data_IF_830647474155
#
_entry.id   IF_830647474155
#
_cell.length_a   1.000
_cell.length_b   1.000
_cell.length_c   1.000
_cell.angle_alpha   90.00
_cell.angle_beta   90.00
_cell.angle_gamma   90.00
#
_symmetry.space_group_name_H-M   'P 1'
#
loop_
_entity.id
_entity.type
_entity.pdbx_description
1 polymer ?
#
# COMPACT_ATOMS: atom_id res chain seq x y z
N UNK A 1 10.01 -1.11 -0.34
CA UNK A 1 9.66 -0.21 -1.94
C UNK A 1 9.44 0.93 -1.96
N UNK A 2 9.92 1.88 -2.80
CA UNK A 2 9.17 3.18 -3.01
C UNK A 2 8.66 3.43 -4.09
N UNK A 3 7.14 4.11 -3.60
CA UNK A 3 6.21 4.43 -4.77
C UNK A 3 6.60 6.28 -5.02
N UNK A 4 6.66 6.21 -6.37
CA UNK A 4 7.42 7.88 -7.06
C UNK A 4 6.37 8.15 -7.58
N UNK A 5 6.02 9.62 -7.94
CA UNK A 5 5.29 10.74 -8.51
C UNK A 5 6.35 11.14 -9.71
N UNK A 6 5.97 11.39 -10.44
CA UNK A 6 6.41 12.39 -11.36
C UNK A 6 6.19 12.96 -12.99
N UNK A 7 6.16 14.05 -12.85
CA UNK A 7 5.12 14.90 -13.51
C UNK A 7 6.30 15.28 -15.01
N UNK A 8 5.79 15.53 -16.10
CA UNK A 8 6.52 15.96 -17.51
C UNK A 8 5.31 17.04 -17.40
N UNK A 9 6.14 18.23 -17.73
CA UNK A 9 5.62 19.97 -18.50
C UNK A 9 4.24 20.36 -17.67
N UNK A 10 4.33 21.23 -16.98
CA UNK A 10 3.39 22.42 -17.41
C UNK A 10 2.09 22.65 -17.80
N UNK A 11 1.46 22.17 -16.22
CA UNK A 11 0.32 22.81 -16.32
C UNK A 11 0.35 23.64 -14.49
N UNK A 12 0.58 25.02 -14.51
CA UNK A 12 -0.01 25.09 -12.76
C UNK A 12 -1.12 24.49 -12.35
N UNK A 13 -0.98 23.71 -11.47
CA UNK A 13 -1.90 23.50 -10.31
C UNK A 13 -1.55 24.23 -8.99
N UNK A 14 -2.18 24.38 -8.38
CA UNK A 14 -1.63 25.16 -6.88
C UNK A 14 -0.58 24.22 -6.58
N UNK A 15 0.51 25.16 -6.39
CA UNK A 15 1.70 25.11 -5.89
C UNK A 15 1.69 24.69 -4.61
N UNK A 16 1.95 23.12 -4.67
CA UNK A 16 2.31 22.88 -3.02
C UNK A 16 4.03 23.65 -2.56
N UNK A 17 3.43 23.33 -1.34
CA UNK A 17 4.79 24.37 -0.64
C UNK A 17 6.30 23.50 -1.58
N UNK A 18 6.77 24.35 -1.91
CA UNK A 18 8.41 23.73 -2.42
C UNK A 18 9.16 23.10 -1.23
N UNK A 19 9.27 21.43 -1.13
CA UNK A 19 10.14 20.48 -0.13
C UNK A 19 8.81 20.28 0.65
N UNK A 20 7.07 20.09 0.55
CA UNK A 20 6.43 19.59 1.59
C UNK A 20 6.28 18.33 0.68
N UNK A 21 6.47 16.87 1.87
CA UNK A 21 6.29 15.53 1.53
C UNK A 21 4.98 15.44 1.06
N UNK A 22 4.87 14.21 0.17
CA UNK A 22 3.79 13.66 0.23
C UNK A 22 2.79 13.31 1.05
N UNK A 23 1.35 13.61 1.07
CA UNK A 23 0.21 13.43 2.15
C UNK A 23 0.50 11.64 1.68
N UNK A 24 0.28 11.50 3.37
CA UNK A 24 -0.19 10.03 3.35
C UNK A 24 -0.80 9.76 4.47
N UNK A 25 -1.89 8.97 4.31
CA UNK A 25 -2.92 8.85 5.29
C UNK A 25 -3.53 7.06 5.80
N UNK A 26 -3.64 6.56 6.86
CA UNK A 26 -3.87 4.93 6.81
C UNK A 26 -4.93 5.19 6.09
N UNK A 27 -6.01 4.22 5.14
CA UNK A 27 -7.08 4.21 4.41
C UNK A 27 -8.01 3.88 5.34
N UNK A 28 -8.95 4.87 5.03
CA UNK A 28 -9.74 5.40 3.48
C UNK A 28 -9.43 6.73 3.74
N UNK A 29 -8.18 7.13 4.40
CA UNK A 29 -7.74 8.96 4.34
C UNK A 29 -8.51 9.50 4.98
N UNK A 30 -9.14 9.48 6.43
CA UNK A 30 -9.68 9.98 6.78
C UNK A 30 -11.54 10.35 6.78
N UNK A 31 -11.38 10.97 5.59
CA UNK A 31 -13.12 10.88 5.50
C UNK A 31 -13.45 10.89 3.52
N UNK A 32 -12.55 10.63 3.25
CA UNK A 32 -12.68 10.35 1.75
C UNK A 32 -13.25 9.09 1.76
N UNK A 33 -14.56 8.91 0.51
CA UNK A 33 -14.84 7.58 0.11
C UNK A 33 -14.16 6.94 -0.46
N UNK A 34 -14.65 5.48 -0.14
CA UNK A 34 -13.55 4.18 -0.88
C UNK A 34 -13.46 4.44 -2.24
N UNK A 35 -12.44 4.85 -2.56
CA UNK A 35 -11.99 5.06 -3.71
C UNK A 35 -10.93 4.16 -4.47
N UNK A 36 -11.30 3.15 -5.47
CA UNK A 36 -10.54 2.38 -5.49
C UNK A 36 -10.93 0.79 -5.27
N UNK A 37 -11.96 0.33 -4.68
CA UNK A 37 -11.88 -0.55 -4.19
C UNK A 37 -13.06 -1.45 -5.44
N UNK A 38 -13.27 -2.57 -5.18
CA UNK A 38 -14.44 -3.52 -6.13
C UNK A 38 -15.65 -3.28 -5.42
N UNK A 39 -16.32 -3.07 -6.06
CA UNK A 39 -17.85 -3.42 -5.78
C UNK A 39 -18.06 -4.90 -4.86
N UNK A 40 -18.06 -5.13 -3.78
CA UNK A 40 -18.50 -6.03 -2.93
C UNK A 40 -17.42 -6.34 -2.07
N UNK A 41 -16.33 -5.54 -1.75
CA UNK A 41 -15.01 -5.47 -0.68
C UNK A 41 -16.45 -5.37 0.54
N UNK A 42 -16.61 -6.38 1.32
CA UNK A 42 -17.43 -6.52 2.30
C UNK A 42 -16.48 -5.78 3.99
N UNK A 43 -15.44 -5.88 3.85
CA UNK A 43 -14.80 -4.99 4.76
C UNK A 43 -13.68 -4.57 4.32
N UNK A 44 -13.61 -3.29 4.81
CA UNK A 44 -12.50 -2.72 4.49
C UNK A 44 -11.51 -3.10 5.97
N UNK A 45 -10.85 -3.92 5.57
CA UNK A 45 -9.36 -4.15 6.61
C UNK A 45 -8.74 -3.19 6.07
N UNK A 46 -8.90 -2.02 7.03
CA UNK A 46 -7.84 -0.89 7.03
C UNK A 46 -5.99 -1.36 7.00
N UNK A 47 -6.16 -2.37 7.62
CA UNK A 47 -4.70 -2.84 8.51
C UNK A 47 -3.67 -2.09 7.87
N UNK A 48 -3.04 -2.87 6.95
CA UNK A 48 -1.79 -2.28 5.79
C UNK A 48 -2.00 -1.43 4.58
N UNK A 49 -2.96 -1.07 4.54
CA UNK A 49 -3.70 0.04 3.80
C UNK A 49 -3.46 1.33 4.12
N UNK A 50 -2.57 2.24 3.27
CA UNK A 50 -2.59 3.48 3.28
C UNK A 50 -3.13 4.48 1.94
N UNK A 51 -3.84 5.22 2.30
CA UNK A 51 -3.75 6.21 0.73
C UNK A 51 -2.52 7.27 0.73
N UNK A 52 -1.93 7.28 -0.59
CA UNK A 52 -0.93 8.45 -0.73
C UNK A 52 -1.75 8.80 -1.78
N UNK A 53 -1.92 10.61 -1.39
CA UNK A 53 -3.02 11.71 -2.09
C UNK A 53 -1.54 12.57 -3.40
N UNK A 54 -1.91 12.30 -5.08
CA UNK A 54 -1.17 12.84 -5.73
C UNK A 54 -0.66 14.49 -5.58
N UNK A 55 0.23 14.70 -5.83
CA UNK A 55 0.72 16.01 -5.56
C UNK A 55 0.23 16.88 -6.39
N UNK A 56 -0.25 16.38 -7.59
CA UNK A 56 -1.02 17.56 -8.84
C UNK A 56 -2.59 17.51 -8.09
N UNK A 57 -3.38 16.56 -7.21
CA UNK A 57 -4.53 16.72 -7.06
C UNK A 57 -4.87 16.40 -5.58
N UNK A 58 -5.46 17.02 -4.71
CA UNK A 58 -5.48 16.90 -3.10
C UNK A 58 -6.50 15.97 -3.14
N UNK A 59 -7.25 15.54 -4.00
CA UNK A 59 -8.49 14.86 -3.71
C UNK A 59 -8.45 13.53 -4.49
N UNK A 60 -7.31 13.28 -5.13
CA UNK A 60 -6.85 11.94 -5.75
C UNK A 60 -5.97 11.14 -5.21
N UNK A 61 -5.92 10.16 -5.16
CA UNK A 61 -5.09 9.26 -4.55
C UNK A 61 -4.95 7.73 -5.07
N UNK A 62 -3.45 7.38 -4.53
CA UNK A 62 -3.43 6.11 -4.84
C UNK A 62 -3.70 5.18 -3.42
N UNK A 63 -3.85 3.90 -3.42
CA UNK A 63 -4.19 2.67 -2.24
C UNK A 63 -3.20 2.21 -2.20
N UNK A 64 -2.48 1.67 -1.27
CA UNK A 64 -0.82 0.94 -1.09
C UNK A 64 -1.38 0.14 -0.14
N UNK A 65 -1.47 -1.69 -0.12
CA UNK A 65 -1.14 -2.76 0.59
C UNK A 65 0.02 -3.04 1.04
N UNK A 66 0.47 -2.59 1.92
CA UNK A 66 2.29 -2.96 2.55
C UNK A 66 2.13 -3.69 4.01
N UNK A 67 2.36 -4.81 3.90
CA UNK A 67 2.05 -5.93 2.94
C UNK A 67 0.32 -6.46 2.24
N UNK A 68 -0.03 -6.65 1.11
CA UNK A 68 -1.16 -7.34 1.22
C UNK A 68 -1.47 -8.90 1.66
N UNK A 69 -0.26 -9.60 1.29
CA UNK A 69 -0.32 -10.59 1.72
C UNK A 69 1.54 -11.12 2.50
N UNK A 70 0.99 -12.03 3.08
CA UNK A 70 2.18 -12.72 3.20
C UNK A 70 2.90 -14.86 3.21
N UNK A 71 2.98 -15.18 2.35
CA UNK A 71 3.70 -16.72 2.31
C UNK A 71 4.78 -17.15 2.80
N UNK A 72 4.17 -18.55 3.34
CA UNK A 72 6.03 -19.02 3.71
C UNK A 72 5.93 -20.80 3.32
N UNK A 73 6.46 -21.45 4.28
CA UNK A 73 6.32 -23.03 3.97
C UNK A 73 4.93 -23.72 4.82
N UNK A 74 4.29 -22.60 5.68
CA UNK A 74 3.20 -22.58 6.57
C UNK A 74 2.22 -22.11 5.72
N UNK A 75 1.91 -22.00 4.24
CA UNK A 75 1.17 -21.41 3.74
C UNK A 75 0.94 -19.67 3.94
N UNK A 76 -0.34 -19.87 3.10
CA UNK A 76 -1.17 -18.39 3.32
C UNK A 76 -1.06 -17.67 5.01
N UNK A 77 -0.04 -17.31 5.52
CA UNK A 77 -0.08 -16.52 7.00
C UNK A 77 -0.47 -15.32 7.30
N UNK A 78 -0.62 -14.29 6.54
CA UNK A 78 -1.06 -13.14 6.74
C UNK A 78 -2.39 -12.36 5.06
N UNK A 79 -3.20 -11.80 5.06
CA UNK A 79 -4.03 -11.36 3.96
C UNK A 79 -4.99 -10.10 4.53
N UNK A 80 -4.45 -8.97 3.63
CA UNK A 80 -5.14 -7.54 3.92
C UNK A 80 -6.55 -7.62 4.16
N UNK A 81 -7.15 -8.91 3.31
CA UNK A 81 -8.34 -8.94 2.58
C UNK A 81 -9.13 -10.04 2.43
N UNK A 82 -10.43 -10.46 3.29
CA UNK A 82 -11.19 -11.58 3.85
C UNK A 82 -11.13 -11.84 2.64
N UNK A 83 -10.74 -13.07 1.51
CA UNK A 83 -11.44 -13.31 0.30
C UNK A 83 -11.06 -14.99 0.30
N UNK A 84 -10.12 -15.37 1.03
CA UNK A 84 -8.95 -16.32 0.92
C UNK A 84 -9.34 -16.78 2.53
N UNK A 85 -9.17 -17.75 3.35
CA UNK A 85 -8.96 -17.58 4.24
C UNK A 85 -6.95 -17.95 4.63
N UNK A 86 -6.65 -17.23 5.74
CA UNK A 86 -5.55 -17.80 6.05
C UNK A 86 -5.28 -19.30 7.03
N UNK A 87 -4.41 -19.58 7.27
CA UNK A 87 -3.73 -20.82 8.01
C UNK A 87 -4.48 -20.64 8.76
N UNK A 88 -4.73 -19.53 9.69
CA UNK A 88 -5.31 -19.16 11.03
C UNK A 88 -6.52 -18.96 11.17
N UNK A 89 -7.18 -18.57 10.22
CA UNK A 89 -8.75 -18.90 10.14
C UNK A 89 -9.46 -20.11 9.74
N UNK A 90 -8.30 -20.85 9.39
CA UNK A 90 -9.12 -22.33 8.93
C UNK A 90 -8.64 -22.93 9.94
N UNK A 91 -7.91 -23.00 10.91
CA UNK A 91 -7.64 -22.93 12.27
C UNK A 91 -8.59 -22.76 13.49
N UNK A 92 -9.93 -21.61 13.45
CA UNK A 92 -10.58 -21.06 14.18
C UNK A 92 -9.91 -19.47 14.35
N UNK A 93 -8.45 -19.64 14.39
CA UNK A 93 -8.07 -18.03 14.82
C UNK A 93 -8.45 -16.71 13.98
N UNK A 94 -9.03 -15.70 15.44
CA UNK A 94 -8.99 -14.51 14.36
C UNK A 94 -7.84 -13.68 15.20
N UNK A 95 -7.84 -12.38 14.84
CA UNK A 95 -6.79 -11.46 14.48
C UNK A 95 -7.70 -10.14 14.70
N UNK A 96 -7.45 -9.59 15.49
CA UNK A 96 -8.32 -8.40 16.25
C UNK A 96 -7.99 -7.08 15.26
N UNK A 97 -8.46 -6.30 14.58
CA UNK A 97 -8.21 -5.29 13.99
C UNK A 97 -7.34 -4.28 14.70
N UNK A 98 -6.67 -3.91 13.63
CA UNK A 98 -5.27 -3.32 14.06
C UNK A 98 -5.27 -1.61 13.12
N UNK A 99 -5.10 -0.61 13.65
CA UNK A 99 -4.59 0.44 12.98
C UNK A 99 -3.16 1.00 12.99
N UNK A 100 -3.06 1.94 12.02
CA UNK A 100 -1.43 2.22 11.82
C UNK A 100 -1.12 3.02 13.14
N UNK A 101 -0.37 3.33 13.34
CA UNK A 101 0.30 4.62 14.42
C UNK A 101 1.12 5.73 13.45
N UNK A 102 0.47 6.93 13.36
CA UNK A 102 1.21 8.02 13.43
C UNK A 102 1.89 8.91 14.27
N UNK A 103 3.56 8.96 13.25
CA UNK A 103 4.23 9.90 13.89
C UNK A 103 4.22 11.48 14.18
N UNK A 104 4.62 11.91 14.48
CA UNK A 104 4.43 13.47 14.08
C UNK A 104 5.30 13.90 13.04
N UNK A 105 6.28 13.35 12.87
CA UNK A 105 6.96 13.15 11.31
C UNK A 105 6.40 13.06 9.56
N UNK A 106 4.59 12.37 10.45
CA UNK A 106 3.84 11.97 9.57
C UNK A 106 4.00 10.33 8.53
N UNK A 107 4.87 10.06 9.38
CA UNK A 107 5.35 8.55 9.08
C UNK A 107 4.11 7.82 9.48
N UNK A 108 3.67 6.99 8.82
CA UNK A 108 3.15 5.69 9.95
C UNK A 108 3.55 4.31 10.03
N UNK A 109 3.59 3.78 11.39
CA UNK A 109 4.07 2.83 11.50
C UNK A 109 3.31 1.61 11.67
N UNK A 110 3.01 0.21 11.41
CA UNK A 110 2.34 -0.84 11.97
C UNK A 110 2.99 -2.14 12.98
N UNK A 111 2.79 -3.10 13.50
CA UNK A 111 3.19 -4.18 13.30
C UNK A 111 2.37 -5.19 14.34
N UNK A 112 1.98 -6.23 13.69
CA UNK A 112 1.31 -7.34 13.56
C UNK A 112 2.11 -8.71 13.99
N UNK A 113 1.64 -9.03 15.56
CA UNK A 113 1.96 -10.32 16.20
C UNK A 113 1.01 -11.34 15.45
N UNK A 114 1.62 -12.34 14.74
CA UNK A 114 0.68 -13.08 13.89
C UNK A 114 0.43 -14.72 15.37
N UNK A 115 -0.75 -15.46 15.59
CA UNK A 115 -1.02 -16.63 16.10
C UNK A 115 0.43 -17.45 16.98
N UNK A 116 1.29 -17.88 15.80
CA UNK A 116 2.46 -18.57 16.06
C UNK A 116 3.96 -17.61 16.63
N UNK A 117 3.56 -16.41 16.84
CA UNK A 117 4.72 -15.55 17.41
C UNK A 117 5.65 -15.21 16.22
N UNK A 118 5.47 -15.18 15.13
CA UNK A 118 5.80 -14.45 13.94
C UNK A 118 4.92 -13.17 13.92
N UNK A 119 6.18 -12.08 13.87
CA UNK A 119 6.04 -10.79 13.75
C UNK A 119 6.46 -9.78 12.60
N UNK A 120 5.26 -9.72 11.65
CA UNK A 120 5.69 -8.62 10.97
C UNK A 120 5.32 -7.19 10.83
N UNK A 121 6.16 -6.33 10.47
CA UNK A 121 5.44 -4.97 10.06
C UNK A 121 5.71 -4.26 9.43
N UNK A 122 5.21 -2.53 9.16
CA UNK A 122 5.75 -2.14 7.99
C UNK A 122 5.62 -0.27 8.80
N UNK A 123 6.84 0.44 8.40
CA UNK A 123 6.75 1.47 8.10
C UNK A 123 6.49 2.62 7.02
N UNK A 124 5.88 3.66 6.59
CA UNK A 124 5.38 4.72 5.75
C UNK A 124 5.83 5.49 5.88
N UNK A 125 6.80 6.01 5.08
CA UNK A 125 7.42 7.21 5.62
C UNK A 125 7.49 8.33 3.83
N UNK A 126 6.68 9.47 3.62
CA UNK A 126 6.38 10.26 2.66
C UNK A 126 7.51 11.29 2.71
N UNK A 127 7.91 11.66 1.60
CA UNK A 127 8.92 12.45 1.35
C UNK A 127 8.18 13.14 0.17
N UNK A 128 9.23 14.33 -0.44
CA UNK A 128 8.29 15.26 -1.43
C UNK A 128 8.00 14.67 -2.60
N UNK A 129 8.63 13.35 -3.19
CA UNK A 129 8.09 12.73 -4.40
C UNK A 129 8.17 11.49 -4.22
N UNK A 130 8.51 11.27 -3.10
CA UNK A 130 8.55 9.65 -3.09
C UNK A 130 8.36 9.27 -1.69
N UNK A 131 7.10 7.99 -1.63
CA UNK A 131 7.07 7.78 0.01
C UNK A 131 7.69 6.32 0.04
N UNK A 132 8.72 6.18 1.04
CA UNK A 132 9.29 4.94 0.90
C UNK A 132 8.76 4.18 2.50
N UNK A 133 8.74 2.95 1.95
CA UNK A 133 7.81 2.09 2.28
C UNK A 133 8.11 0.56 3.13
N UNK A 134 8.78 0.61 4.27
CA UNK A 134 9.47 -0.83 4.59
C UNK A 134 9.04 -1.35 5.02
N UNK A 135 9.13 -2.96 5.07
CA UNK A 135 8.29 -4.45 5.43
C UNK A 135 9.44 -5.24 6.05
N UNK A 136 9.09 -5.60 7.14
CA UNK A 136 10.26 -6.63 7.89
C UNK A 136 9.19 -7.38 8.71
N UNK A 137 9.87 -8.98 8.91
CA UNK A 137 9.66 -9.67 9.19
C UNK A 137 10.54 -10.29 10.85
N UNK A 138 9.74 -10.65 11.92
CA UNK A 138 10.62 -11.50 12.69
C UNK A 138 9.89 -12.76 12.78
N UNK A 139 11.17 -13.94 12.63
CA UNK A 139 10.11 -15.13 13.38
C UNK A 139 10.42 -15.46 14.68
N UNK A 140 9.19 -15.29 15.32
CA UNK A 140 9.47 -15.51 17.13
C UNK A 140 8.73 -16.84 16.83
N UNK A 141 8.28 -17.94 15.83
CA UNK A 141 8.02 -18.89 16.08
C UNK A 141 9.55 -20.24 16.29
N UNK A 142 9.21 -21.32 16.60
CA UNK A 142 9.78 -22.34 16.92
C UNK A 142 10.18 -23.08 15.38
N UNK A 143 9.67 -22.78 14.28
CA UNK A 143 9.57 -23.40 13.05
C UNK A 143 10.64 -22.46 11.99
N UNK A 144 11.47 -23.06 11.32
CA UNK A 144 12.13 -22.68 10.26
C UNK A 144 10.99 -21.72 9.14
N UNK A 145 11.10 -20.79 8.75
CA UNK A 145 10.83 -20.42 7.74
C UNK A 145 11.06 -20.68 6.54
N UNK A 146 10.91 -20.92 5.54
CA UNK A 146 11.05 -20.96 4.12
C UNK A 146 10.16 -20.57 2.93
N UNK A 147 10.57 -20.19 1.90
CA UNK A 147 9.91 -19.70 0.90
C UNK A 147 8.98 -18.13 1.05
N UNK A 148 9.74 -17.49 1.97
CA UNK A 148 8.87 -16.36 2.43
C UNK A 148 8.76 -15.34 1.48
N UNK A 149 7.65 -15.11 0.97
CA UNK A 149 7.08 -14.01 0.39
C UNK A 149 6.06 -13.40 0.64
N UNK A 150 6.54 -12.00 0.64
CA UNK A 150 5.50 -10.76 1.02
C UNK A 150 4.97 -9.95 -0.29
N UNK A 151 3.37 -9.90 -0.88
CA UNK A 151 2.88 -8.92 -1.86
C UNK A 151 2.61 -7.77 -1.42
N UNK A 152 2.53 -6.25 -2.08
CA UNK A 152 2.58 -5.08 -2.51
C UNK A 152 1.34 -4.88 -3.13
N UNK A 153 0.68 -4.65 -3.07
CA UNK A 153 -0.54 -4.30 -4.02
C UNK A 153 -0.55 -2.66 -4.05
N UNK A 154 -0.61 -1.90 -5.63
CA UNK A 154 -0.54 -0.81 -5.35
C UNK A 154 -1.78 -0.49 -6.12
N UNK A 155 -3.24 0.00 -5.73
CA UNK A 155 -4.36 0.21 -6.14
C UNK A 155 -4.86 2.02 -6.82
N UNK A 156 -4.58 1.84 -8.43
CA UNK A 156 -4.54 3.24 -9.24
C UNK A 156 -6.09 3.79 -8.87
N UNK A 157 -7.16 3.16 -8.90
CA UNK A 157 -8.46 3.32 -9.46
C UNK A 157 -8.71 4.49 -8.81
N UNK A 158 -8.57 4.92 -8.17
CA UNK A 158 -8.81 6.44 -6.92
C UNK A 158 -7.76 7.55 -7.15
N UNK A 159 -6.65 6.75 -8.51
CA UNK A 159 -5.69 8.32 -8.76
C UNK A 159 -6.33 8.63 -9.89
N UNK A 160 -6.59 10.16 -9.98
CA UNK A 160 -7.10 10.66 -11.34
C UNK A 160 -6.20 10.53 -12.89
N UNK A 161 -6.82 10.40 -13.59
CA UNK A 161 -5.61 9.88 -14.47
C UNK A 161 -5.39 8.88 -15.26
N UNK A 162 -5.23 7.74 -14.07
CA UNK A 162 -4.49 6.70 -13.94
C UNK A 162 -5.66 5.07 -13.69
N UNK A 163 -7.30 5.63 -13.63
CA UNK A 163 -7.97 4.65 -13.84
C UNK A 163 -8.29 3.44 -14.62
N UNK A 164 -7.25 3.29 -15.75
CA UNK A 164 -7.46 2.56 -16.76
C UNK A 164 -6.79 1.69 -16.24
N UNK A 165 -7.82 -0.14 -16.83
CA UNK A 165 -7.09 -1.27 -16.56
C UNK A 165 -6.59 -1.90 -17.78
N UNK A 166 -5.81 -0.92 -18.18
CA UNK A 166 -5.18 -1.84 -19.70
C UNK A 166 -3.73 -2.01 -19.36
N UNK A 167 -3.21 -3.19 -19.91
CA UNK A 167 -1.67 -3.20 -19.61
C UNK A 167 -0.70 -2.22 -20.81
N UNK A 168 -1.35 -1.99 -21.73
CA UNK A 168 -0.39 -0.79 -22.55
C UNK A 168 0.01 0.45 -21.73
N UNK A 169 -0.01 0.69 -20.59
CA UNK A 169 0.07 1.90 -19.97
C UNK A 169 0.69 1.50 -18.97
N UNK A 170 1.73 0.22 -19.15
CA UNK A 170 2.37 -0.34 -17.50
C UNK A 170 3.96 -1.09 -18.54
N UNK A 171 4.90 -0.66 -17.63
CA UNK A 171 6.33 -0.79 -17.82
C UNK A 171 6.75 -1.84 -16.81
N UNK A 172 7.79 -2.59 -17.39
CA UNK A 172 8.32 -3.56 -16.21
C UNK A 172 9.25 -3.24 -16.71
N UNK A 173 10.35 -3.22 -16.32
CA UNK A 173 11.98 -2.93 -16.64
C UNK A 173 12.49 -3.50 -15.30
N UNK A 174 13.48 -4.64 -15.34
CA UNK A 174 13.70 -4.95 -14.02
C UNK A 174 12.99 -5.15 -13.09
N UNK A 175 13.56 -4.27 -11.87
CA UNK A 175 12.41 -4.90 -10.59
C UNK A 175 11.77 -3.66 -10.12
N UNK A 176 11.58 -2.60 -11.76
CA UNK A 176 10.93 -1.67 -11.06
C UNK A 176 9.10 -1.82 -11.97
N UNK A 177 8.09 -1.43 -11.53
CA UNK A 177 7.19 -1.20 -12.45
C UNK A 177 6.21 -0.57 -12.76
N UNK A 178 6.36 0.93 -13.71
CA UNK A 178 5.84 1.63 -13.77
C UNK A 178 4.59 2.15 -14.65
N UNK A 179 3.56 3.06 -14.18
CA UNK A 179 2.23 3.56 -14.93
C UNK A 179 1.93 4.25 -14.90
N UNK A 180 2.05 4.52 -16.12
CA UNK A 180 2.16 5.92 -17.00
C UNK A 180 -0.01 6.38 -17.20
N UNK A 181 -0.31 7.58 -17.07
CA UNK A 181 -1.75 7.97 -17.18
C UNK A 181 -1.97 8.69 -18.97
N UNK A 182 -3.10 8.50 -19.18
CA UNK A 182 -3.28 8.60 -20.90
C UNK A 182 -3.00 9.35 -20.97
N UNK A 183 -2.23 10.59 -21.40
CA UNK A 183 -1.89 11.53 -21.87
C UNK A 183 -0.30 11.42 -21.54
N UNK A 184 0.56 10.45 -21.11
CA UNK A 184 1.69 10.55 -20.90
C UNK A 184 2.52 11.50 -20.05
N UNK A 185 1.54 12.40 -19.33
CA UNK A 185 2.50 13.46 -18.85
C UNK A 185 2.91 13.17 -17.08
N UNK A 186 2.07 11.95 -17.01
CA UNK A 186 2.64 11.90 -15.61
C UNK A 186 2.47 9.95 -15.17
N UNK A 187 3.61 9.36 -13.92
CA UNK A 187 4.09 7.94 -13.84
C UNK A 187 3.91 7.94 -12.71
N UNK A 188 3.83 6.41 -11.96
CA UNK A 188 3.51 5.91 -11.29
C UNK A 188 4.47 4.92 -11.18
N UNK A 189 5.64 5.10 -10.07
CA UNK A 189 6.80 4.18 -10.33
C UNK A 189 6.76 3.46 -9.09
N UNK A 190 7.35 1.81 -8.82
CA UNK A 190 7.07 0.93 -7.66
C UNK A 190 7.91 0.07 -7.73
#
# INVERSE_FOLDING_TARGET
VPVGFSQRGGHRLAKRPDNAPLKVLPYPGGRHPRIGFLNGALVPQRETKVSIFAPWDPHSYAVVDVPEAIWSNLGLTYLAHTHIPTVWEKQGKKMDPLEWQQNNDGSLVLERTLPNGIVFGSRVVPRQEVVKMNLWIRNGSPETLTGLRAQVCVMLKGLSGFNQRIHANKVIDGNWIACRNADDSRWIIT
#
